data_IF_913081846603
#
_entry.id   IF_913081846603
#
_cell.length_a   1.000
_cell.length_b   1.000
_cell.length_c   1.000
_cell.angle_alpha   90.00
_cell.angle_beta   90.00
_cell.angle_gamma   90.00
#
_symmetry.space_group_name_H-M   'P 1'
#
loop_
_entity.id
_entity.type
_entity.pdbx_description
1 polymer ?
#
# COMPACT_ATOMS: atom_id res chain seq x y z
N UNK A 1 -68.14 44.90 -62.14
CA UNK A 1 -68.10 43.46 -62.10
C UNK A 1 -68.05 43.13 -60.46
N UNK A 2 -69.12 42.37 -59.98
CA UNK A 2 -69.34 41.32 -59.56
C UNK A 2 -68.54 40.49 -59.17
N UNK A 3 -68.07 39.66 -58.46
CA UNK A 3 -69.10 39.20 -57.35
C UNK A 3 -68.25 38.78 -55.83
N UNK A 4 -69.35 38.69 -55.06
CA UNK A 4 -69.70 37.91 -53.63
C UNK A 4 -68.53 36.66 -53.49
N UNK A 5 -68.34 37.02 -52.04
CA UNK A 5 -68.61 35.42 -51.29
C UNK A 5 -67.62 34.91 -50.07
N UNK A 6 -67.24 35.19 -49.05
CA UNK A 6 -66.99 34.62 -47.92
C UNK A 6 -67.40 33.08 -47.81
N UNK A 7 -66.46 31.57 -47.28
CA UNK A 7 -66.83 32.00 -45.90
C UNK A 7 -65.78 31.12 -45.26
N UNK A 8 -65.35 31.68 -44.18
CA UNK A 8 -65.13 30.85 -42.48
C UNK A 8 -64.81 29.82 -42.85
N UNK A 9 -63.67 29.16 -41.82
CA UNK A 9 -63.95 28.42 -40.59
C UNK A 9 -63.02 28.36 -39.51
N UNK A 10 -63.54 28.73 -38.14
CA UNK A 10 -62.65 28.61 -37.02
C UNK A 10 -62.30 27.23 -36.39
N UNK A 11 -61.51 26.84 -36.02
CA UNK A 11 -60.76 25.69 -35.30
C UNK A 11 -59.62 26.31 -34.33
N UNK A 12 -59.79 26.18 -33.19
CA UNK A 12 -59.13 26.37 -31.93
C UNK A 12 -58.41 25.47 -31.40
N UNK A 13 -57.53 26.20 -30.39
CA UNK A 13 -56.93 25.14 -29.32
C UNK A 13 -55.38 24.44 -29.85
N UNK A 14 -54.51 24.47 -28.96
CA UNK A 14 -53.68 24.37 -28.17
C UNK A 14 -52.25 23.91 -27.64
N UNK A 15 -51.33 24.25 -27.35
CA UNK A 15 -50.45 23.71 -26.96
C UNK A 15 -48.81 24.01 -27.49
N UNK A 16 -48.06 24.81 -26.90
CA UNK A 16 -46.84 24.51 -26.34
C UNK A 16 -45.75 24.12 -27.46
N UNK A 17 -44.64 24.18 -27.40
CA UNK A 17 -43.42 25.25 -26.29
C UNK A 17 -42.39 25.77 -27.55
N UNK A 18 -42.08 26.62 -27.07
CA UNK A 18 -39.95 27.28 -27.89
C UNK A 18 -39.25 26.11 -28.10
N UNK A 19 -38.82 26.13 -28.95
CA UNK A 19 -37.91 25.73 -29.60
C UNK A 19 -37.12 26.23 -30.56
N UNK A 20 -36.37 27.40 -30.55
CA UNK A 20 -35.52 27.87 -31.62
C UNK A 20 -34.02 28.69 -30.80
N UNK A 21 -33.33 28.70 -31.18
CA UNK A 21 -31.70 29.37 -30.70
C UNK A 21 -31.24 27.70 -29.46
N UNK A 22 -30.49 27.31 -30.32
CA UNK A 22 -29.12 27.26 -29.70
C UNK A 22 -28.79 26.78 -30.81
N UNK A 23 -28.73 27.20 -31.99
CA UNK A 23 -27.40 26.68 -32.93
C UNK A 23 -26.13 27.83 -33.29
N UNK A 24 -25.37 26.75 -32.60
CA UNK A 24 -24.14 28.40 -32.10
C UNK A 24 -23.59 27.27 -31.12
N UNK A 25 -23.21 26.22 -30.70
CA UNK A 25 -22.02 25.53 -29.62
C UNK A 25 -21.83 23.93 -30.23
N UNK A 26 -21.59 23.93 -31.35
CA UNK A 26 -21.94 22.67 -31.89
C UNK A 26 -19.92 22.06 -32.89
N UNK A 27 -18.75 23.31 -32.27
CA UNK A 27 -17.75 23.17 -32.91
C UNK A 27 -16.71 23.25 -31.92
N UNK A 28 -16.63 22.47 -30.83
CA UNK A 28 -15.49 22.49 -29.82
C UNK A 28 -15.93 20.80 -29.59
N UNK A 29 -15.44 19.54 -30.73
CA UNK A 29 -14.64 18.08 -30.45
C UNK A 29 -13.72 18.04 -29.42
N UNK A 30 -13.68 17.92 -28.22
CA UNK A 30 -12.53 17.67 -27.13
C UNK A 30 -12.01 16.07 -27.43
N UNK A 31 -11.81 15.92 -28.49
CA UNK A 31 -10.91 14.66 -28.31
C UNK A 31 -10.27 14.27 -27.30
N UNK A 32 -11.01 13.43 -26.16
CA UNK A 32 -10.25 13.14 -25.09
C UNK A 32 -8.94 11.88 -25.70
N UNK A 33 -7.85 12.46 -25.31
CA UNK A 33 -6.62 11.40 -25.37
C UNK A 33 -7.29 9.96 -24.90
N UNK A 34 -7.32 9.03 -25.81
CA UNK A 34 -7.72 7.74 -25.45
C UNK A 34 -6.03 7.38 -25.12
N UNK A 35 -5.29 7.69 -24.09
CA UNK A 35 -4.75 6.84 -23.48
C UNK A 35 -4.93 5.44 -23.08
N UNK A 36 -4.40 4.71 -24.02
CA UNK A 36 -4.93 3.27 -23.64
C UNK A 36 -3.16 2.82 -23.03
N UNK A 37 -3.29 3.51 -21.47
CA UNK A 37 -2.46 3.01 -20.86
C UNK A 37 -3.56 1.80 -19.90
N UNK A 38 -3.34 0.51 -20.10
CA UNK A 38 -3.74 -0.24 -19.26
C UNK A 38 -3.31 -0.07 -17.61
N UNK A 39 -4.38 0.61 -16.82
CA UNK A 39 -4.15 1.18 -15.65
C UNK A 39 -3.96 -0.79 -15.09
N UNK A 40 -3.00 -0.85 -14.93
CA UNK A 40 -2.75 -1.94 -13.47
C UNK A 40 -3.14 -1.47 -12.49
N UNK A 41 -4.85 -1.58 -12.67
CA UNK A 41 -5.56 -1.89 -11.28
C UNK A 41 -4.84 -2.44 -10.23
N UNK A 42 -3.95 -2.22 -9.50
CA UNK A 42 -3.82 -2.75 -7.97
C UNK A 42 -4.90 -2.94 -7.62
N UNK A 43 -4.74 -4.20 -7.28
CA UNK A 43 -5.77 -4.85 -6.84
C UNK A 43 -5.78 -4.81 -5.19
N UNK A 44 -5.86 -3.75 -4.11
CA UNK A 44 -5.94 -4.08 -2.73
C UNK A 44 -7.00 -5.37 -2.38
N UNK A 45 -6.12 -6.20 -2.44
CA UNK A 45 -6.56 -7.70 -1.78
C UNK A 45 -6.32 -7.41 -0.47
N UNK A 46 -7.25 -7.18 0.40
CA UNK A 46 -7.14 -6.80 2.06
C UNK A 46 -6.20 -8.08 2.82
N UNK A 47 -5.32 -8.01 3.37
CA UNK A 47 -4.69 -9.30 4.26
C UNK A 47 -5.64 -9.83 4.99
N UNK A 48 -6.50 -10.85 4.62
CA UNK A 48 -7.42 -11.74 5.76
C UNK A 48 -7.26 -12.74 6.19
N UNK A 49 -6.26 -12.73 6.12
CA UNK A 49 -5.29 -13.91 7.49
C UNK A 49 -3.82 -13.27 7.88
N UNK A 50 -4.03 -13.21 9.30
CA UNK A 50 -2.54 -12.32 9.51
C UNK A 50 -1.05 -13.16 9.60
N UNK A 51 -0.27 -12.76 9.39
CA UNK A 51 1.48 -13.39 8.91
C UNK A 51 2.02 -13.66 10.10
N UNK A 52 2.39 -14.77 10.30
CA UNK A 52 3.23 -15.56 11.44
C UNK A 52 4.62 -15.54 11.34
N UNK A 53 5.17 -14.30 11.92
CA UNK A 53 6.89 -13.60 12.07
C UNK A 53 7.65 -14.48 12.97
N UNK A 54 8.57 -14.76 13.04
CA UNK A 54 9.73 -15.69 13.99
C UNK A 54 11.13 -15.37 13.75
N UNK A 55 11.73 -14.98 14.21
CA UNK A 55 13.53 -15.19 14.41
C UNK A 55 13.92 -16.72 14.38
N UNK A 56 14.36 -16.60 13.33
CA UNK A 56 15.64 -18.60 13.20
C UNK A 56 16.31 -17.89 13.94
N UNK A 57 17.42 -17.27 13.51
CA UNK A 57 18.56 -16.86 13.97
C UNK A 57 18.86 -15.48 13.49
N UNK A 58 19.53 -14.80 14.40
CA UNK A 58 19.98 -13.58 14.17
C UNK A 58 21.69 -13.35 15.03
N UNK A 59 22.02 -12.50 14.27
CA UNK A 59 23.69 -12.35 14.72
C UNK A 59 24.06 -11.14 14.40
N UNK A 60 24.83 -10.74 15.50
CA UNK A 60 25.55 -8.81 15.31
C UNK A 60 27.14 -9.43 14.29
N UNK A 61 27.21 -8.68 13.95
CA UNK A 61 28.41 -8.45 12.46
C UNK A 61 29.24 -7.39 12.76
N UNK A 62 28.82 -6.07 13.32
CA UNK A 62 29.30 -4.97 13.61
C UNK A 62 28.99 -4.22 15.06
N UNK A 63 29.24 -3.13 15.07
CA UNK A 63 28.95 -2.32 16.44
C UNK A 63 26.88 -1.99 16.32
N UNK A 64 26.99 -1.44 15.48
CA UNK A 64 25.28 -1.01 15.26
C UNK A 64 24.54 -2.09 13.53
N UNK A 65 25.49 -3.15 13.50
CA UNK A 65 25.03 -3.88 12.42
C UNK A 65 24.74 -5.62 12.37
N UNK A 66 23.53 -6.18 11.88
CA UNK A 66 23.33 -7.77 11.97
C UNK A 66 22.42 -7.59 11.03
N UNK A 67 22.71 -9.07 11.36
CA UNK A 67 22.24 -10.45 10.30
C UNK A 67 21.07 -11.51 10.83
N UNK A 68 20.24 -11.30 9.81
CA UNK A 68 19.25 -12.35 10.38
C UNK A 68 18.58 -13.46 9.47
N UNK A 69 17.92 -14.24 9.82
CA UNK A 69 16.79 -15.20 8.90
C UNK A 69 15.39 -14.88 9.89
N UNK A 70 14.58 -14.64 8.95
CA UNK A 70 13.09 -14.50 9.54
C UNK A 70 12.42 -15.69 8.97
N UNK A 71 11.29 -16.78 9.49
CA UNK A 71 10.17 -17.18 9.29
C UNK A 71 9.23 -16.01 8.74
N UNK A 72 8.46 -16.18 7.39
CA UNK A 72 7.62 -15.39 7.44
C UNK A 72 6.61 -16.50 6.64
N UNK A 73 5.94 -16.63 7.56
CA UNK A 73 4.74 -17.71 7.11
C UNK A 73 5.35 -19.42 6.26
N UNK A 74 5.27 -19.64 5.32
CA UNK A 74 6.56 -20.65 4.64
C UNK A 74 7.89 -20.13 4.00
N UNK A 75 8.17 -19.04 4.21
CA UNK A 75 9.17 -18.44 4.10
C UNK A 75 10.31 -18.03 4.85
N UNK A 76 11.46 -18.17 4.17
CA UNK A 76 13.06 -17.87 4.80
C UNK A 76 13.24 -16.22 4.06
N UNK A 77 12.90 -15.75 5.11
CA UNK A 77 13.25 -13.94 5.02
C UNK A 77 15.32 -13.76 5.65
N UNK A 78 16.16 -13.49 4.29
CA UNK A 78 17.88 -13.23 4.69
C UNK A 78 17.15 -12.06 4.91
N UNK A 79 18.02 -11.03 5.93
CA UNK A 79 17.86 -9.78 6.17
C UNK A 79 19.12 -9.31 7.17
N UNK A 80 19.48 -8.31 6.25
CA UNK A 80 20.50 -7.25 7.03
C UNK A 80 19.59 -5.97 7.85
N UNK A 81 20.15 -5.79 8.99
CA UNK A 81 19.75 -4.37 9.72
C UNK A 81 20.93 -3.63 10.11
N UNK A 82 20.74 -2.16 10.92
CA UNK A 82 21.52 -1.66 11.34
C UNK A 82 20.84 -1.61 12.80
N UNK A 83 21.03 -0.95 14.01
CA UNK A 83 20.45 -0.87 14.82
C UNK A 83 21.47 0.25 15.70
N UNK A 84 20.33 0.59 16.84
CA UNK A 84 21.13 1.87 17.72
C UNK A 84 20.86 0.76 19.01
N UNK A 85 21.84 1.34 20.33
CA UNK A 85 21.43 0.87 21.29
C UNK A 85 21.29 1.87 22.67
N UNK A 86 20.58 1.64 23.18
CA UNK A 86 20.57 2.54 24.78
C UNK A 86 19.91 2.12 26.01
N UNK A 87 20.36 2.78 27.36
CA UNK A 87 20.12 1.81 28.65
C UNK A 87 18.71 1.83 29.01
N UNK A 88 17.91 0.86 29.36
CA UNK A 88 16.49 1.14 29.51
C UNK A 88 16.56 0.12 31.07
N UNK A 89 15.31 0.28 31.21
CA UNK A 89 14.85 -0.55 33.03
C UNK A 89 13.34 -0.85 32.68
N UNK A 90 12.88 -1.92 33.37
CA UNK A 90 11.73 -2.16 33.57
C UNK A 90 10.86 -1.57 35.24
N UNK A 91 12.08 -0.13 35.35
CA UNK A 91 11.55 0.94 36.68
C UNK A 91 11.68 -0.03 37.96
N UNK A 92 12.41 -0.95 37.83
CA UNK A 92 12.60 -1.57 39.43
C UNK A 92 14.14 -1.79 39.27
N UNK A 93 14.82 -1.58 40.61
CA UNK A 93 15.97 -1.67 40.76
C UNK A 93 16.83 -3.28 40.45
N UNK A 94 17.81 -3.40 39.58
CA UNK A 94 18.36 -4.02 38.76
C UNK A 94 18.23 -4.85 37.88
N UNK A 95 16.93 -4.33 37.29
CA UNK A 95 16.12 -4.55 35.57
C UNK A 95 16.55 -3.71 34.71
N UNK A 96 17.70 -2.61 34.85
CA UNK A 96 18.55 -2.63 33.86
C UNK A 96 19.34 -3.59 32.73
N UNK A 97 18.52 -2.62 31.22
CA UNK A 97 19.75 -3.62 30.21
C UNK A 97 20.08 -2.35 28.82
N UNK A 98 20.37 -3.19 27.84
CA UNK A 98 20.63 -2.13 26.47
C UNK A 98 19.35 -2.57 25.64
N UNK A 99 18.57 -1.50 25.32
CA UNK A 99 17.28 -1.48 25.11
C UNK A 99 17.88 -1.37 23.01
N UNK A 100 17.33 -1.97 22.35
CA UNK A 100 17.81 -1.94 20.87
C UNK A 100 16.58 -1.21 19.86
N UNK A 101 16.72 -0.55 18.90
CA UNK A 101 15.90 0.45 17.85
C UNK A 101 16.63 0.04 16.54
N UNK A 102 15.94 -0.75 15.94
CA UNK A 102 16.26 -1.34 14.35
C UNK A 102 15.94 -0.16 13.50
N UNK A 103 17.05 0.49 13.33
CA UNK A 103 16.58 1.77 12.59
C UNK A 103 16.52 1.82 10.89
N UNK A 104 16.97 0.49 10.70
CA UNK A 104 17.44 0.05 8.81
C UNK A 104 16.92 -1.62 9.12
N UNK A 105 16.41 -1.71 7.89
CA UNK A 105 15.80 -3.52 7.43
C UNK A 105 16.39 -3.38 6.12
N UNK A 106 16.72 -4.13 5.83
CA UNK A 106 17.56 -4.78 4.22
C UNK A 106 16.76 -6.05 3.78
N UNK A 107 15.79 -6.29 3.58
CA UNK A 107 15.78 -7.64 2.68
C UNK A 107 16.41 -8.46 1.58
N UNK A 108 17.73 -8.99 1.70
CA UNK A 108 19.18 -10.00 1.43
C UNK A 108 18.02 -11.14 0.03
N UNK A 109 17.25 -11.62 0.52
CA UNK A 109 16.75 -12.65 -0.23
C UNK A 109 15.91 -13.35 0.38
N UNK A 110 14.75 -13.90 -0.05
CA UNK A 110 13.32 -14.72 0.26
C UNK A 110 13.82 -16.06 -0.34
N UNK A 111 13.33 -17.14 0.73
CA UNK A 111 13.10 -18.79 -0.26
C UNK A 111 12.12 -19.40 0.36
N UNK A 112 11.99 -19.98 0.00
CA UNK A 112 11.05 -21.34 0.19
C UNK A 112 11.35 -22.36 1.49
N UNK A 113 10.62 -23.30 1.89
CA UNK A 113 11.08 -24.56 2.54
C UNK A 113 12.29 -25.39 1.80
N UNK A 114 12.10 -25.00 -0.01
CA UNK A 114 12.69 -25.63 -0.69
C UNK A 114 14.23 -25.32 -1.48
N UNK A 115 13.72 -24.30 -0.68
CA UNK A 115 15.09 -23.01 -1.25
C UNK A 115 15.01 -22.40 -2.49
N UNK A 116 13.74 -22.37 -3.24
CA UNK A 116 13.59 -21.15 -4.31
C UNK A 116 13.42 -19.95 -3.79
N UNK A 117 14.35 -19.13 -4.28
CA UNK A 117 14.03 -17.87 -4.41
C UNK A 117 13.19 -17.19 -4.72
N UNK A 118 12.73 -15.79 -4.39
CA UNK A 118 11.43 -15.24 -4.79
C UNK A 118 11.78 -13.84 -4.79
N UNK A 119 11.08 -12.85 -5.50
CA UNK A 119 10.93 -11.57 -5.36
C UNK A 119 10.92 -10.81 -4.02
N UNK A 120 11.30 -10.02 -3.89
CA UNK A 120 10.74 -9.16 -2.66
C UNK A 120 9.30 -8.74 -2.84
N UNK A 121 8.62 -9.60 -1.58
CA UNK A 121 6.97 -9.17 -1.84
C UNK A 121 6.47 -9.19 -0.45
N UNK A 122 7.37 -8.27 0.75
CA UNK A 122 7.39 -7.67 1.86
C UNK A 122 6.46 -6.22 1.81
N UNK A 123 5.67 -6.11 2.44
CA UNK A 123 5.19 -4.56 2.46
C UNK A 123 5.95 -3.65 3.80
N UNK A 124 5.49 -2.75 4.29
CA UNK A 124 5.60 -1.72 5.35
C UNK A 124 5.16 -2.34 6.60
N UNK A 125 4.33 -3.35 6.66
CA UNK A 125 3.75 -3.96 8.42
C UNK A 125 4.65 -5.38 7.98
N UNK A 126 4.89 -5.87 7.30
CA UNK A 126 6.09 -6.89 7.48
C UNK A 126 7.29 -6.39 7.96
N UNK A 127 8.30 -5.42 7.43
CA UNK A 127 9.09 -4.25 7.75
C UNK A 127 8.87 -4.14 9.56
N UNK A 128 7.86 -3.70 9.72
CA UNK A 128 7.55 -2.99 11.50
C UNK A 128 7.37 -4.74 11.92
N UNK A 129 6.76 -5.48 11.55
CA UNK A 129 6.93 -6.48 12.60
C UNK A 129 8.05 -7.36 12.61
N UNK A 130 9.05 -7.44 11.62
CA UNK A 130 10.12 -7.79 11.41
C UNK A 130 11.02 -7.34 12.29
N UNK A 131 11.06 -5.57 12.17
CA UNK A 131 11.59 -4.74 13.50
C UNK A 131 11.75 -5.14 14.96
N UNK A 132 10.31 -5.48 15.31
CA UNK A 132 9.92 -5.54 16.41
C UNK A 132 10.19 -7.05 17.01
N UNK A 133 10.31 -7.82 16.29
CA UNK A 133 10.92 -8.97 16.85
C UNK A 133 12.16 -9.13 16.95
N UNK A 134 12.74 -8.67 16.09
CA UNK A 134 14.56 -8.58 15.92
C UNK A 134 14.90 -7.96 17.22
N UNK A 135 14.26 -6.51 17.67
CA UNK A 135 14.74 -5.78 18.74
C UNK A 135 14.33 -7.07 20.45
N UNK A 136 12.70 -7.71 20.10
CA UNK A 136 12.61 -8.45 21.17
C UNK A 136 13.53 -9.96 21.45
N UNK A 137 14.35 -10.39 20.13
CA UNK A 137 15.19 -11.10 20.01
C UNK A 137 16.33 -10.74 20.41
N UNK A 138 17.03 -9.94 20.60
CA UNK A 138 18.25 -9.30 20.48
C UNK A 138 18.04 -8.88 22.07
N UNK A 139 17.29 -8.15 23.10
CA UNK A 139 16.76 -7.58 23.93
C UNK A 139 17.14 -9.05 24.57
N UNK A 140 16.35 -9.79 24.40
CA UNK A 140 16.01 -11.00 25.45
C UNK A 140 17.33 -11.68 25.41
N UNK A 141 17.76 -12.07 24.25
CA UNK A 141 18.74 -13.15 24.06
C UNK A 141 20.40 -12.29 24.48
N UNK A 142 20.47 -10.78 24.87
CA UNK A 142 21.59 -9.86 25.38
C UNK A 142 22.51 -9.82 24.14
N UNK A 143 22.13 -10.00 23.47
CA UNK A 143 23.07 -9.99 21.94
C UNK A 143 23.77 -8.39 21.83
N UNK A 144 23.77 -7.70 22.57
CA UNK A 144 24.34 -6.79 22.78
C UNK A 144 25.19 -6.12 23.70
N UNK A 145 24.62 -7.05 25.01
CA UNK A 145 25.54 -6.68 26.34
C UNK A 145 27.07 -6.43 26.31
N UNK A 146 27.39 -5.87 27.11
CA UNK A 146 29.20 -5.84 26.95
C UNK A 146 29.48 -7.02 28.45
#
# INVERSE_FOLDING_TARGET
>A
MNVNAIPFNHIKVTGVTALVLIAGLASCEYKTAQSSLTSNAYNFTPQTQPSIYGVQTAKIIGKTSGIAVIKLDGFRVNVSFDFETHPDSYGVPGSEFTAVDVTQLTINEITDVNGKSYIDFTDYNDHRNINAILKGFIERNKLVEA
#
